data_IF_655657858702
#
_entry.id   IF_655657858702
#
_cell.length_a   1.000
_cell.length_b   1.000
_cell.length_c   1.000
_cell.angle_alpha   90.00
_cell.angle_beta   90.00
_cell.angle_gamma   90.00
#
_symmetry.space_group_name_H-M   'P 1'
#
loop_
_entity.id
_entity.type
_entity.pdbx_description
1 polymer ?
#
# COMPACT_ATOMS: atom_id res chain seq x y z
N UNK A 1 -60.17 6.06 -44.12
CA UNK A 1 -58.35 6.51 -43.80
C UNK A 1 -58.64 7.34 -42.94
N UNK A 2 -59.37 8.48 -42.38
CA UNK A 2 -59.08 9.52 -41.75
C UNK A 2 -59.08 8.93 -40.26
N UNK A 3 -59.71 7.48 -39.65
CA UNK A 3 -60.06 6.67 -38.52
C UNK A 3 -58.41 6.12 -38.20
N UNK A 4 -57.99 5.88 -38.84
CA UNK A 4 -56.69 4.94 -38.79
C UNK A 4 -55.34 5.89 -38.56
N UNK A 5 -55.39 7.24 -39.16
CA UNK A 5 -54.75 8.36 -38.70
C UNK A 5 -54.81 8.94 -37.63
N UNK A 6 -55.81 9.12 -36.90
CA UNK A 6 -56.15 9.12 -35.55
C UNK A 6 -55.60 8.68 -34.67
N UNK A 7 -55.29 7.28 -34.81
CA UNK A 7 -54.82 6.40 -34.51
C UNK A 7 -53.68 6.08 -34.43
N UNK A 8 -53.09 6.33 -35.11
CA UNK A 8 -51.24 6.43 -35.50
C UNK A 8 -50.67 7.53 -34.72
N UNK A 9 -51.45 8.97 -34.65
CA UNK A 9 -51.01 10.34 -34.35
C UNK A 9 -51.44 10.08 -32.57
N UNK A 10 -52.52 9.16 -32.04
CA UNK A 10 -52.55 8.65 -30.74
C UNK A 10 -51.32 8.03 -29.84
N UNK A 11 -50.86 7.21 -30.96
CA UNK A 11 -50.12 6.13 -30.94
C UNK A 11 -48.46 6.37 -30.70
N UNK A 12 -48.39 8.11 -31.60
CA UNK A 12 -47.18 8.73 -31.32
C UNK A 12 -46.98 9.96 -30.08
N UNK A 13 -48.53 10.12 -30.05
CA UNK A 13 -48.45 11.06 -28.56
C UNK A 13 -48.60 10.12 -26.99
N UNK A 14 -48.32 8.81 -27.22
CA UNK A 14 -48.41 7.93 -26.20
C UNK A 14 -47.44 7.08 -25.99
N UNK A 15 -46.10 7.51 -26.75
CA UNK A 15 -44.51 7.55 -26.91
C UNK A 15 -43.94 8.35 -26.44
N UNK A 16 -44.58 9.24 -26.20
CA UNK A 16 -43.90 10.12 -25.72
C UNK A 16 -43.64 10.03 -23.85
N UNK A 17 -42.83 8.98 -23.43
CA UNK A 17 -42.07 9.18 -22.44
C UNK A 17 -41.47 9.91 -22.06
N UNK A 18 -42.37 11.36 -21.14
CA UNK A 18 -41.82 12.12 -20.76
C UNK A 18 -41.32 11.52 -19.81
N UNK A 19 -40.07 11.42 -19.91
CA UNK A 19 -38.74 11.67 -18.37
C UNK A 19 -39.14 12.38 -17.54
N UNK A 20 -39.89 12.51 -16.46
CA UNK A 20 -40.59 14.14 -15.99
C UNK A 20 -39.63 14.62 -15.08
N UNK A 21 -39.09 15.13 -15.36
CA UNK A 21 -38.12 16.41 -14.60
C UNK A 21 -38.08 15.74 -13.50
N UNK A 22 -36.86 14.31 -13.43
CA UNK A 22 -36.27 14.08 -12.11
C UNK A 22 -35.66 14.95 -11.39
N UNK A 23 -35.82 15.46 -10.97
CA UNK A 23 -35.72 17.33 -9.27
C UNK A 23 -34.53 15.91 -8.40
N UNK A 24 -33.67 15.97 -8.91
CA UNK A 24 -32.86 15.08 -7.77
C UNK A 24 -33.04 15.48 -6.23
N UNK A 25 -33.96 14.95 -5.15
CA UNK A 25 -33.90 15.15 -3.77
C UNK A 25 -33.45 15.21 -3.32
N UNK A 26 -32.14 14.18 -3.10
CA UNK A 26 -31.17 13.82 -2.23
C UNK A 26 -29.57 12.39 -2.95
N UNK A 27 -29.13 12.67 -2.54
CA UNK A 27 -27.99 11.87 -3.18
C UNK A 27 -28.10 10.39 -2.15
N UNK A 28 -28.49 9.42 -3.15
CA UNK A 28 -27.84 8.35 -2.84
C UNK A 28 -27.54 7.33 -3.40
N UNK A 29 -26.25 6.80 -2.70
CA UNK A 29 -25.22 5.51 -3.50
C UNK A 29 -24.62 4.63 -2.07
N UNK A 30 -26.23 4.12 -2.00
CA UNK A 30 -25.88 3.11 -0.48
C UNK A 30 -25.92 1.77 -1.60
N UNK A 31 -26.31 1.16 -3.11
CA UNK A 31 -26.57 0.42 -3.40
C UNK A 31 -25.05 -0.27 -4.35
N UNK A 32 -23.93 1.13 -3.95
CA UNK A 32 -22.43 1.01 -4.54
C UNK A 32 -21.68 0.89 -3.27
N UNK A 33 -21.45 -0.66 -3.40
CA UNK A 33 -20.35 -0.35 -1.98
C UNK A 33 -19.22 -0.06 -2.31
N UNK A 34 -18.64 -0.37 -3.45
CA UNK A 34 -17.08 -0.70 -3.70
C UNK A 34 -17.11 0.75 -4.52
N UNK A 35 -16.07 1.72 -4.50
CA UNK A 35 -15.81 2.91 -5.29
C UNK A 35 -14.64 2.72 -6.30
N UNK A 36 -14.34 3.15 -7.42
CA UNK A 36 -13.28 2.95 -8.46
C UNK A 36 -12.47 4.45 -8.15
N UNK A 37 -10.96 4.24 -8.60
CA UNK A 37 -10.42 5.54 -8.88
C UNK A 37 -9.79 6.02 -10.26
N UNK A 38 -9.62 6.98 -10.75
CA UNK A 38 -9.46 7.36 -12.01
C UNK A 38 -7.84 6.12 -12.26
N UNK A 39 -7.23 5.72 -13.44
CA UNK A 39 -5.99 5.35 -13.74
C UNK A 39 -5.29 5.93 -13.56
N UNK A 40 -4.90 7.05 -13.44
CA UNK A 40 -3.80 7.53 -13.30
C UNK A 40 -3.53 8.49 -11.77
N UNK A 41 -4.32 7.80 -11.08
CA UNK A 41 -4.03 8.80 -10.01
C UNK A 41 -3.78 7.62 -8.32
N UNK A 42 -3.07 6.21 -9.35
CA UNK A 42 -2.38 5.52 -8.80
C UNK A 42 -0.99 5.61 -9.28
N UNK A 43 -0.70 5.89 -10.48
CA UNK A 43 0.80 5.78 -11.30
C UNK A 43 1.51 7.92 -10.83
N UNK A 44 1.18 8.22 -10.71
CA UNK A 44 1.91 9.48 -10.73
C UNK A 44 1.25 9.95 -9.19
N UNK A 45 2.23 10.15 -8.85
CA UNK A 45 2.71 10.70 -7.00
C UNK A 45 2.38 12.17 -6.85
N UNK A 46 2.18 12.67 -8.16
CA UNK A 46 1.86 14.03 -8.09
C UNK A 46 0.85 14.26 -8.82
N UNK A 47 -0.48 13.67 -9.49
CA UNK A 47 -1.23 14.22 -9.55
C UNK A 47 -2.72 13.76 -8.79
N UNK A 48 -3.68 14.24 -9.01
CA UNK A 48 -4.92 14.62 -7.40
C UNK A 48 -5.33 12.82 -7.48
N UNK A 49 -6.01 12.14 -6.50
CA UNK A 49 -6.39 11.02 -6.42
C UNK A 49 -8.28 11.16 -6.57
N UNK A 50 -8.58 11.04 -7.99
CA UNK A 50 -10.00 11.19 -8.05
C UNK A 50 -10.91 9.88 -8.24
N UNK A 51 -11.68 9.66 -7.23
CA UNK A 51 -12.67 8.50 -6.67
C UNK A 51 -14.02 8.66 -6.76
N UNK A 52 -14.61 8.15 -7.46
CA UNK A 52 -16.30 7.68 -7.62
C UNK A 52 -16.85 6.78 -7.98
N UNK A 53 -18.21 6.89 -7.65
CA UNK A 53 -18.99 5.79 -7.87
C UNK A 53 -20.27 6.78 -9.17
N UNK A 54 -20.99 5.31 -9.75
CA UNK A 54 -21.72 5.68 -10.76
C UNK A 54 -22.47 5.15 -10.45
N UNK A 55 -23.74 5.53 -10.79
CA UNK A 55 -25.25 4.61 -11.30
C UNK A 55 -25.34 4.91 -13.04
N UNK A 56 -26.63 4.95 -13.64
CA UNK A 56 -27.07 5.42 -14.92
C UNK A 56 -26.75 6.70 -15.39
N UNK A 57 -27.47 7.71 -14.95
CA UNK A 57 -27.47 8.77 -15.05
C UNK A 57 -27.07 9.97 -13.85
N UNK A 58 -26.36 9.16 -12.81
CA UNK A 58 -25.37 10.07 -11.98
C UNK A 58 -24.11 9.59 -11.48
N UNK A 59 -23.34 10.73 -11.02
CA UNK A 59 -21.91 10.16 -10.45
C UNK A 59 -21.65 11.00 -9.12
N UNK A 60 -20.75 10.46 -8.03
CA UNK A 60 -20.52 11.05 -6.94
C UNK A 60 -18.76 10.58 -6.78
N UNK A 61 -17.80 11.74 -6.97
CA UNK A 61 -16.93 11.99 -7.24
C UNK A 61 -16.15 12.68 -5.86
N UNK A 62 -15.06 12.36 -5.52
CA UNK A 62 -14.29 13.01 -4.58
C UNK A 62 -12.85 13.29 -5.70
N UNK A 63 -12.10 14.59 -5.10
CA UNK A 63 -11.45 14.58 -5.24
C UNK A 63 -10.23 15.22 -4.30
N UNK A 64 -9.10 14.38 -4.44
CA UNK A 64 -7.96 14.64 -3.10
C UNK A 64 -6.61 14.94 -4.03
N UNK A 65 -5.60 15.66 -3.18
CA UNK A 65 -4.25 15.74 -3.36
C UNK A 65 -3.94 14.19 -3.27
N UNK A 66 -2.22 13.80 -4.73
CA UNK A 66 -1.49 13.24 -4.47
C UNK A 66 -1.29 12.49 -3.09
N UNK A 67 -1.60 11.80 -2.48
CA UNK A 67 -0.83 10.47 -1.07
C UNK A 67 -2.06 11.03 -0.28
N UNK A 68 -2.91 11.79 -0.15
CA UNK A 68 -3.99 11.96 0.43
C UNK A 68 -4.31 10.47 1.62
N UNK A 69 -4.41 9.80 0.69
CA UNK A 69 -4.62 7.97 0.76
C UNK A 69 -3.31 7.30 0.64
N UNK A 70 -3.39 6.71 2.16
CA UNK A 70 -2.21 6.07 2.50
C UNK A 70 -1.90 4.80 2.61
N UNK A 71 -1.16 3.56 1.92
CA UNK A 71 -1.11 2.21 2.07
C UNK A 71 -0.79 1.93 3.58
N UNK A 72 -1.11 2.09 5.11
CA UNK A 72 -0.78 1.90 6.04
C UNK A 72 -1.99 2.38 6.76
N UNK A 73 -2.31 1.56 8.08
CA UNK A 73 -3.52 1.06 8.73
C UNK A 73 -3.95 3.19 9.30
N UNK A 74 -5.15 3.26 9.65
CA UNK A 74 -5.03 4.12 10.53
C UNK A 74 -5.37 3.35 12.30
N UNK A 75 -4.58 4.62 12.85
CA UNK A 75 -4.83 3.90 14.41
C UNK A 75 -6.85 3.29 14.77
N UNK A 76 -6.78 2.94 15.70
CA UNK A 76 -8.46 2.77 16.19
C UNK A 76 -8.99 4.07 16.66
N UNK A 77 -10.04 4.62 16.06
CA UNK A 77 -10.61 6.02 16.16
C UNK A 77 -9.79 7.54 15.92
N UNK A 78 -8.68 6.88 15.15
CA UNK A 78 -8.09 8.28 14.53
C UNK A 78 -8.18 7.99 13.00
N UNK A 79 -8.99 8.29 11.98
CA UNK A 79 -8.76 8.14 10.96
C UNK A 79 -8.35 10.02 10.22
N UNK A 80 -7.95 9.61 8.87
CA UNK A 80 -7.76 10.91 8.32
C UNK A 80 -8.78 11.39 8.12
N UNK A 81 -8.40 13.23 8.64
CA UNK A 81 -9.34 14.21 8.07
C UNK A 81 -8.72 15.12 7.11
N UNK A 82 -10.13 15.36 6.55
CA UNK A 82 -9.57 16.33 5.14
C UNK A 82 -10.83 17.40 5.23
N UNK A 83 -10.64 18.60 5.35
CA UNK A 83 -11.44 19.91 5.29
C UNK A 83 -11.98 20.28 3.82
N UNK A 84 -13.13 20.28 3.46
CA UNK A 84 -13.46 20.24 2.20
C UNK A 84 -13.56 21.85 1.83
N UNK A 85 -12.40 22.28 1.24
CA UNK A 85 -12.37 23.51 0.92
C UNK A 85 -12.66 24.10 -0.62
N UNK A 86 -12.84 23.13 -1.05
CA UNK A 86 -13.34 23.41 -3.13
C UNK A 86 -12.26 24.12 -4.12
N UNK A 87 -11.09 23.47 -3.41
CA UNK A 87 -9.57 23.36 -4.39
C UNK A 87 -8.57 22.25 -4.17
N UNK A 88 -8.03 21.86 -3.07
CA UNK A 88 -7.70 20.65 -2.99
C UNK A 88 -8.36 19.72 -2.42
N UNK A 89 -9.49 19.50 -2.00
CA UNK A 89 -10.28 18.72 -1.47
C UNK A 89 -11.93 18.84 -1.92
N UNK A 90 -12.34 18.27 -2.50
CA UNK A 90 -13.64 18.50 -3.32
C UNK A 90 -14.08 17.63 -3.23
N UNK A 91 -16.09 16.96 -3.24
CA UNK A 91 -16.97 16.60 -3.30
C UNK A 91 -18.01 16.97 -4.33
N UNK A 92 -18.17 16.25 -5.65
CA UNK A 92 -18.93 16.93 -6.43
C UNK A 92 -20.18 15.64 -6.74
N UNK A 93 -21.11 16.18 -6.57
CA UNK A 93 -22.47 14.91 -7.44
C UNK A 93 -23.06 15.77 -8.46
N UNK A 94 -23.06 14.44 -9.55
CA UNK A 94 -23.12 15.34 -10.75
C UNK A 94 -24.82 14.31 -11.01
N UNK A 95 -25.91 14.92 -11.64
CA UNK A 95 -26.63 14.13 -12.58
C UNK A 95 -26.52 14.32 -14.26
N UNK A 96 -26.78 13.37 -15.31
CA UNK A 96 -26.83 13.87 -16.20
C UNK A 96 -28.47 13.21 -17.23
N UNK A 97 -28.45 13.95 -18.58
CA UNK A 97 -29.38 13.36 -19.82
C UNK A 97 -29.02 12.23 -20.05
N UNK A 98 -28.51 11.27 -19.83
CA UNK A 98 -28.09 10.17 -20.21
C UNK A 98 -27.03 9.48 -20.00
N UNK A 99 -26.65 8.36 -20.05
CA UNK A 99 -25.67 7.12 -19.28
C UNK A 99 -24.49 7.64 -19.46
N UNK A 100 -24.06 7.98 -18.11
CA UNK A 100 -22.53 8.30 -17.52
C UNK A 100 -21.39 7.01 -17.40
N UNK A 101 -20.18 7.42 -17.94
CA UNK A 101 -19.31 6.43 -18.11
C UNK A 101 -17.89 6.40 -17.31
N UNK A 102 -16.89 5.66 -17.02
CA UNK A 102 -15.83 6.42 -16.24
C UNK A 102 -15.10 7.25 -17.08
N UNK A 103 -15.32 7.34 -18.52
CA UNK A 103 -14.39 8.28 -19.27
C UNK A 103 -15.10 9.36 -19.33
N UNK A 104 -16.09 9.89 -18.83
CA UNK A 104 -16.88 11.16 -18.55
C UNK A 104 -16.18 11.35 -17.46
N UNK A 105 -15.83 10.78 -16.43
CA UNK A 105 -14.44 11.23 -15.01
C UNK A 105 -13.56 11.21 -15.27
N UNK A 106 -12.85 10.42 -16.04
CA UNK A 106 -11.48 10.00 -15.96
C UNK A 106 -10.61 10.71 -17.22
N UNK A 107 -11.46 10.40 -18.07
CA UNK A 107 -10.80 11.06 -19.67
C UNK A 107 -10.22 11.91 -19.79
N UNK A 108 -8.64 12.27 -20.04
CA UNK A 108 -8.11 13.45 -20.40
C UNK A 108 -8.53 14.78 -20.91
N UNK A 109 -9.74 14.44 -21.99
CA UNK A 109 -10.35 15.16 -22.75
C UNK A 109 -11.71 14.02 -22.34
N UNK A 110 -12.83 14.84 -21.33
CA UNK A 110 -13.93 13.95 -21.05
C UNK A 110 -14.46 14.34 -22.54
N UNK A 111 -15.55 13.44 -22.71
CA UNK A 111 -16.70 13.77 -23.82
C UNK A 111 -17.60 14.57 -23.41
N UNK A 112 -17.97 15.23 -24.21
CA UNK A 112 -19.27 16.00 -24.50
C UNK A 112 -20.80 15.68 -23.80
N UNK A 113 -20.99 14.15 -24.13
CA UNK A 113 -22.06 13.68 -23.39
C UNK A 113 -21.87 12.42 -22.78
N UNK A 114 -22.88 12.17 -22.00
CA UNK A 114 -24.11 12.94 -21.85
C UNK A 114 -23.81 14.53 -21.26
N UNK A 115 -24.59 15.11 -21.18
CA UNK A 115 -24.85 16.65 -20.97
C UNK A 115 -24.94 16.35 -19.47
N UNK A 116 -24.36 17.18 -18.45
CA UNK A 116 -24.53 17.27 -16.96
C UNK A 116 -25.98 18.01 -16.65
N UNK A 117 -26.98 17.78 -16.41
CA UNK A 117 -27.86 18.46 -15.64
C UNK A 117 -28.40 18.91 -14.74
N UNK A 118 -27.63 18.60 -13.72
CA UNK A 118 -27.58 18.89 -12.29
C UNK A 118 -26.16 18.62 -11.88
N UNK A 119 -25.90 19.58 -10.60
CA UNK A 119 -24.22 19.70 -10.09
C UNK A 119 -24.67 20.68 -8.70
N UNK A 120 -24.18 19.32 -8.05
CA UNK A 120 -23.71 19.88 -6.40
C UNK A 120 -22.70 19.76 -5.86
N UNK A 121 -22.18 20.81 -5.29
CA UNK A 121 -20.37 21.28 -4.96
C UNK A 121 -20.72 21.20 -3.39
N UNK A 122 -19.76 20.30 -3.02
CA UNK A 122 -19.96 20.62 -1.33
C UNK A 122 -19.34 21.65 -1.11
N UNK A 123 -19.75 22.58 0.20
CA UNK A 123 -19.22 23.99 0.31
C UNK A 123 -18.34 23.83 1.62
N UNK A 124 -18.91 22.90 2.67
CA UNK A 124 -18.43 22.49 3.72
C UNK A 124 -18.31 21.14 4.05
N UNK A 125 -18.12 20.43 5.28
CA UNK A 125 -17.54 19.35 6.08
C UNK A 125 -16.05 18.89 5.99
N UNK A 126 -16.46 17.45 6.38
CA UNK A 126 -14.66 16.96 6.40
C UNK A 126 -14.92 15.49 6.41
N UNK A 127 -13.74 15.17 5.02
CA UNK A 127 -13.81 13.48 4.48
C UNK A 127 -12.78 13.26 5.76
N UNK A 128 -13.37 12.07 6.52
CA UNK A 128 -13.16 10.88 7.34
C UNK A 128 -12.31 9.89 6.41
N UNK A 129 -11.26 9.31 6.65
CA UNK A 129 -10.55 7.95 5.90
C UNK A 129 -10.35 7.21 6.77
N UNK A 130 -10.84 6.21 7.26
CA UNK A 130 -10.33 4.78 8.00
C UNK A 130 -9.67 3.93 6.79
N UNK A 131 -8.64 3.69 7.40
CA UNK A 131 -7.93 2.65 6.80
C UNK A 131 -7.71 1.53 7.22
N UNK A 132 -7.93 0.44 6.81
CA UNK A 132 -7.50 -1.24 7.16
C UNK A 132 -6.55 -1.75 5.97
N UNK A 133 -5.72 -2.54 6.93
CA UNK A 133 -4.35 -3.74 6.14
C UNK A 133 -5.77 -4.90 6.44
N UNK A 134 -5.45 -5.36 4.81
CA UNK A 134 -5.92 -6.74 3.83
C UNK A 134 -4.51 -7.83 4.11
N UNK A 135 -4.65 -8.50 4.96
CA UNK A 135 -3.78 -9.62 5.04
C UNK A 135 -4.02 -10.93 4.34
N UNK A 136 -3.47 -11.63 3.53
CA UNK A 136 -3.74 -12.98 3.01
C UNK A 136 -3.47 -13.95 3.72
N UNK A 137 -4.01 -14.92 3.70
CA UNK A 137 -3.86 -16.26 4.23
C UNK A 137 -1.94 -16.68 4.70
N UNK A 138 -1.87 -17.36 5.75
CA UNK A 138 -0.62 -17.91 6.52
C UNK A 138 -0.07 -18.53 5.24
N UNK A 139 1.23 -18.58 4.80
CA UNK A 139 1.76 -19.13 3.69
C UNK A 139 1.77 -20.89 4.62
N UNK A 140 1.68 -21.75 4.02
CA UNK A 140 1.74 -23.44 4.20
C UNK A 140 2.98 -23.75 4.25
N UNK A 141 4.00 -23.16 3.25
CA UNK A 141 5.18 -23.82 3.15
C UNK A 141 6.21 -23.12 3.80
N UNK A 142 5.94 -21.78 4.49
CA UNK A 142 7.30 -21.01 5.36
C UNK A 142 6.28 -20.30 6.30
N UNK A 143 4.82 -20.18 6.70
CA UNK A 143 4.43 -19.85 7.79
C UNK A 143 4.61 -18.19 7.34
N UNK A 144 4.59 -17.79 6.32
CA UNK A 144 4.49 -16.12 6.17
C UNK A 144 3.31 -15.48 5.78
N UNK A 145 3.16 -13.91 6.25
CA UNK A 145 1.71 -13.65 5.68
C UNK A 145 2.34 -12.35 5.02
N UNK A 146 1.40 -11.95 3.87
CA UNK A 146 1.66 -10.66 3.50
C UNK A 146 0.90 -9.96 3.27
N UNK A 147 0.69 -8.62 3.32
CA UNK A 147 -0.40 -7.48 2.76
C UNK A 147 -0.74 -7.62 1.59
N UNK A 148 -2.21 -8.20 1.12
CA UNK A 148 -2.53 -8.10 -0.25
C UNK A 148 -3.42 -6.56 -0.55
N UNK A 149 -3.47 -6.07 0.42
CA UNK A 149 -3.97 -4.37 0.05
C UNK A 149 -4.26 -3.63 1.22
N UNK A 150 -4.70 -2.92 1.00
CA UNK A 150 -5.99 -1.80 2.06
C UNK A 150 -7.21 -1.25 1.85
N UNK A 151 -7.96 -1.35 2.67
CA UNK A 151 -9.14 -1.09 2.27
C UNK A 151 -9.68 0.23 3.18
N UNK A 152 -9.96 1.34 2.40
CA UNK A 152 -10.09 2.79 3.01
C UNK A 152 -11.68 2.98 2.92
N UNK A 153 -12.31 2.96 4.10
CA UNK A 153 -13.24 3.22 4.36
C UNK A 153 -13.54 4.98 4.60
N UNK A 154 -14.45 5.69 3.95
CA UNK A 154 -14.82 7.19 3.28
C UNK A 154 -15.75 7.61 3.73
N UNK A 155 -16.17 8.41 4.73
CA UNK A 155 -17.40 9.10 5.64
C UNK A 155 -17.15 10.63 5.37
N UNK A 156 -18.29 11.06 4.79
CA UNK A 156 -17.94 12.62 5.04
C UNK A 156 -18.86 13.15 6.22
N UNK A 157 -18.04 14.49 6.78
CA UNK A 157 -19.04 14.81 8.25
C UNK A 157 -19.61 15.56 8.30
N UNK A 158 -20.54 16.29 7.88
CA UNK A 158 -21.02 17.80 8.67
C UNK A 158 -21.60 18.35 6.49
N UNK A 159 -21.07 17.78 5.70
CA UNK A 159 -21.17 17.63 4.61
C UNK A 159 -22.41 18.61 4.57
N UNK A 160 -21.82 19.69 3.72
CA UNK A 160 -22.70 20.61 2.82
C UNK A 160 -22.91 20.84 1.68
N UNK A 161 -23.34 20.02 0.90
CA UNK A 161 -24.37 20.44 -0.77
C UNK A 161 -25.10 21.83 -0.69
N UNK A 162 -24.54 22.42 -2.32
CA UNK A 162 -25.15 23.39 -2.59
C UNK A 162 -25.77 22.65 -3.66
N UNK A 163 -27.24 22.68 -3.69
CA UNK A 163 -28.19 22.55 -4.34
C UNK A 163 -28.98 23.34 -4.96
N UNK A 164 -29.79 23.22 -5.82
CA UNK A 164 -30.45 24.17 -6.85
C UNK A 164 -31.42 25.10 -5.96
N UNK A 165 -32.14 23.94 -5.19
CA UNK A 165 -33.00 24.51 -3.86
C UNK A 165 -32.65 25.20 -2.91
N UNK A 166 -31.11 24.96 -2.72
CA UNK A 166 -30.40 25.67 -1.68
C UNK A 166 -29.56 24.74 -0.73
N UNK A 167 -29.00 24.96 0.21
CA UNK A 167 -28.37 24.49 0.37
C UNK A 167 -28.67 23.23 1.71
N UNK A 168 -27.96 21.74 1.40
CA UNK A 168 -28.31 21.35 2.25
C UNK A 168 -27.05 20.11 3.03
N UNK A 169 -27.46 20.19 4.65
CA UNK A 169 -26.38 19.74 5.39
C UNK A 169 -26.56 18.39 5.39
N UNK A 170 -25.80 16.98 5.84
CA UNK A 170 -25.71 16.15 6.22
C UNK A 170 -24.95 15.79 7.10
N UNK A 171 -25.12 14.93 8.59
CA UNK A 171 -23.76 14.98 9.69
C UNK A 171 -23.20 13.93 9.32
N UNK A 172 -24.12 13.01 8.98
CA UNK A 172 -23.61 11.75 8.19
C UNK A 172 -23.29 11.04 6.80
N UNK A 173 -22.42 11.27 6.01
CA UNK A 173 -22.87 10.72 4.51
C UNK A 173 -21.72 9.78 4.22
N UNK A 174 -22.03 8.32 3.66
CA UNK A 174 -21.02 7.06 3.83
C UNK A 174 -20.90 7.28 2.23
N UNK A 175 -20.03 7.61 2.17
CA UNK A 175 -18.67 7.37 0.45
C UNK A 175 -18.72 6.11 0.33
N UNK A 176 -18.57 5.12 1.69
CA UNK A 176 -18.28 3.85 0.97
C UNK A 176 -16.60 3.06 1.27
N UNK A 177 -16.36 2.39 0.29
CA UNK A 177 -15.25 1.66 0.48
C UNK A 177 -14.10 2.16 -0.70
N UNK A 178 -12.94 2.27 -0.80
CA UNK A 178 -11.89 2.04 -1.71
C UNK A 178 -10.76 1.43 -1.33
N UNK A 179 -10.63 0.78 -2.48
CA UNK A 179 -9.30 -0.73 -1.93
C UNK A 179 -8.11 0.20 -3.07
N UNK A 180 -6.85 -0.52 -1.70
CA UNK A 180 -5.67 -0.23 -2.90
C UNK A 180 -4.67 -1.63 -2.84
N UNK A 181 -4.32 -1.93 -4.04
CA UNK A 181 -3.54 -3.47 -4.47
C UNK A 181 -1.82 -3.02 -2.63
N UNK A 182 -1.18 -3.50 -2.36
CA UNK A 182 -0.35 -4.00 -1.70
C UNK A 182 1.05 -2.56 -2.34
N UNK A 183 1.82 -2.24 -1.27
CA UNK A 183 3.06 -2.08 -1.25
C UNK A 183 4.20 -2.98 -1.78
N UNK A 184 4.78 -3.08 -2.95
CA UNK A 184 5.16 -4.51 -3.68
C UNK A 184 6.66 -5.04 -2.57
N UNK A 185 6.32 -5.93 -2.02
CA UNK A 185 7.88 -6.21 -1.35
C UNK A 185 8.46 -7.66 -2.11
N UNK A 186 9.88 -6.81 -2.25
CA UNK A 186 10.93 -8.09 -2.95
C UNK A 186 11.99 -9.01 -2.07
N UNK A 187 11.29 -9.81 -0.96
CA UNK A 187 11.97 -10.97 -0.33
C UNK A 187 13.09 -11.54 -0.72
N UNK A 188 13.50 -11.56 -1.93
CA UNK A 188 14.52 -12.81 -2.33
C UNK A 188 16.27 -12.08 -2.65
N UNK A 189 16.98 -12.42 -1.69
CA UNK A 189 18.44 -12.25 -1.80
C UNK A 189 19.06 -13.21 -2.84
N UNK A 190 19.52 -13.36 -3.76
CA UNK A 190 20.16 -13.99 -4.41
C UNK A 190 21.84 -14.34 -4.12
N UNK A 191 22.46 -13.27 -4.12
CA UNK A 191 23.75 -13.35 -3.26
C UNK A 191 23.98 -13.55 -1.98
N UNK A 192 25.67 -13.65 -1.57
CA UNK A 192 26.03 -13.72 -0.17
C UNK A 192 26.13 -12.28 0.88
N UNK A 193 25.31 -12.68 1.85
CA UNK A 193 25.31 -11.88 2.50
C UNK A 193 26.41 -11.12 3.00
N UNK A 194 27.12 -9.57 3.42
CA UNK A 194 28.03 -9.18 3.64
C UNK A 194 27.73 -8.65 4.59
N UNK A 195 28.78 -8.61 5.83
CA UNK A 195 29.05 -7.98 7.10
C UNK A 195 29.74 -6.54 6.88
N UNK A 196 28.99 -5.77 7.86
CA UNK A 196 30.38 -4.71 8.17
C UNK A 196 30.46 -4.70 10.10
N UNK A 197 31.47 -5.46 9.99
CA UNK A 197 32.34 -5.75 11.23
C UNK A 197 32.51 -4.42 12.08
N UNK A 198 32.76 -3.48 12.12
CA UNK A 198 32.89 -2.72 12.58
C UNK A 198 31.44 -1.52 13.18
N UNK A 199 30.64 -1.94 12.10
CA UNK A 199 28.95 -1.69 12.57
C UNK A 199 28.14 -2.80 13.15
N UNK A 200 29.08 -4.14 13.43
CA UNK A 200 27.81 -5.44 13.81
C UNK A 200 26.39 -5.76 13.06
N UNK A 201 27.00 -5.47 11.66
CA UNK A 201 25.19 -5.39 11.04
C UNK A 201 26.06 -6.41 9.54
N UNK A 202 24.62 -7.03 9.60
CA UNK A 202 25.14 -7.75 8.32
C UNK A 202 23.87 -7.55 7.24
N UNK A 203 24.14 -7.84 6.25
CA UNK A 203 22.61 -7.67 5.00
C UNK A 203 23.05 -8.19 4.02
N UNK A 204 21.69 -8.42 3.17
CA UNK A 204 21.52 -9.10 1.70
C UNK A 204 21.26 -8.25 0.84
N UNK A 205 20.85 -7.96 -0.14
CA UNK A 205 19.95 -6.93 -0.75
C UNK A 205 20.17 -7.64 -2.35
N UNK A 206 18.81 -7.00 -3.35
CA UNK A 206 18.69 -6.81 -4.80
C UNK A 206 18.72 -5.69 -5.06
N UNK A 207 18.56 -5.90 -6.33
CA UNK A 207 18.11 -3.65 -6.96
C UNK A 207 17.17 -2.95 -6.65
N UNK A 208 15.99 -3.51 -5.93
CA UNK A 208 15.22 -2.39 -5.11
C UNK A 208 15.22 -2.82 -3.22
N UNK A 209 15.72 -3.13 -3.28
CA UNK A 209 15.30 -3.17 -1.20
C UNK A 209 16.61 -3.96 -0.59
N UNK A 210 16.58 -3.88 0.72
CA UNK A 210 17.67 -4.69 1.33
C UNK A 210 16.61 -5.52 3.01
N UNK A 211 17.71 -6.72 3.31
CA UNK A 211 17.69 -6.99 4.68
C UNK A 211 18.39 -6.74 5.37
N UNK A 212 19.08 -6.35 6.66
CA UNK A 212 19.77 -6.36 7.74
C UNK A 212 19.42 -6.83 9.25
N UNK A 213 20.21 -7.43 9.39
CA UNK A 213 20.36 -7.50 11.19
C UNK A 213 22.04 -6.37 11.56
N UNK A 214 20.89 -5.69 12.94
CA UNK A 214 21.92 -4.57 13.39
C UNK A 214 22.26 -5.33 15.09
N UNK A 215 23.29 -4.03 15.36
CA UNK A 215 23.60 -4.82 16.44
C UNK A 215 24.06 -6.22 16.59
N UNK A 216 24.88 -6.99 15.69
CA UNK A 216 24.44 -8.51 15.37
C UNK A 216 25.13 -8.95 16.83
N UNK A 217 25.16 -9.87 17.50
CA UNK A 217 25.59 -10.95 18.68
C UNK A 217 27.02 -11.42 18.24
N UNK A 218 27.93 -10.63 18.42
CA UNK A 218 29.16 -11.14 17.57
C UNK A 218 29.69 -12.61 17.75
N UNK A 219 28.93 -13.28 18.56
CA UNK A 219 29.12 -14.90 19.48
C UNK A 219 28.20 -15.72 18.37
N UNK A 220 27.48 -14.99 17.46
CA UNK A 220 26.66 -16.15 16.31
C UNK A 220 27.80 -16.08 15.40
N UNK A 221 28.66 -15.68 14.53
CA UNK A 221 29.51 -16.05 13.22
C UNK A 221 31.08 -16.51 13.83
N UNK A 222 30.93 -17.72 14.28
CA UNK A 222 32.23 -18.17 14.68
C UNK A 222 32.84 -19.48 13.82
N UNK A 223 33.88 -19.82 13.72
CA UNK A 223 34.64 -20.66 12.62
C UNK A 223 34.64 -22.25 13.66
N UNK A 224 33.88 -22.37 13.64
CA UNK A 224 33.15 -23.62 15.06
C UNK A 224 31.44 -24.22 14.88
N UNK A 225 32.08 -25.38 13.96
CA UNK A 225 30.43 -26.23 13.16
C UNK A 225 29.53 -26.03 14.64
N UNK A 226 28.55 -26.03 14.06
CA UNK A 226 27.23 -25.49 15.16
C UNK A 226 25.92 -25.17 14.77
N UNK A 227 25.37 -25.09 15.73
CA UNK A 227 24.55 -23.86 15.07
C UNK A 227 24.25 -23.10 16.56
N UNK A 228 23.76 -21.66 16.50
CA UNK A 228 23.86 -21.10 17.03
C UNK A 228 22.68 -19.97 17.09
N UNK A 229 22.52 -19.36 18.29
CA UNK A 229 20.87 -18.45 18.42
C UNK A 229 20.86 -17.26 19.21
N UNK A 230 20.65 -16.11 18.72
CA UNK A 230 19.99 -14.64 19.91
C UNK A 230 19.17 -14.41 19.51
N UNK A 231 18.39 -13.74 20.61
CA UNK A 231 16.95 -13.09 20.47
C UNK A 231 16.99 -11.69 19.78
N UNK A 232 15.77 -11.63 18.95
CA UNK A 232 15.96 -10.29 18.59
C UNK A 232 15.07 -9.08 19.71
N UNK A 233 15.92 -8.37 19.73
CA UNK A 233 15.64 -7.36 20.91
C UNK A 233 15.28 -5.63 20.75
N UNK A 234 15.19 -4.94 21.15
CA UNK A 234 14.58 -3.56 20.67
C UNK A 234 16.30 -3.26 20.54
N UNK A 235 17.33 -3.57 21.20
CA UNK A 235 18.64 -3.09 20.68
C UNK A 235 19.72 -4.20 20.35
N UNK A 236 19.51 -5.51 20.37
CA UNK A 236 20.05 -6.33 19.95
C UNK A 236 19.84 -6.80 18.52
N UNK A 237 20.44 -7.50 17.77
CA UNK A 237 20.40 -8.63 16.64
C UNK A 237 18.71 -7.59 16.02
N UNK A 238 18.30 -6.36 15.73
CA UNK A 238 17.07 -6.30 15.25
C UNK A 238 17.37 -5.84 13.86
N UNK A 239 16.31 -6.27 13.21
CA UNK A 239 16.29 -6.75 11.61
C UNK A 239 15.63 -5.64 11.07
N UNK A 240 16.08 -4.85 9.99
CA UNK A 240 15.37 -3.66 9.36
C UNK A 240 15.33 -4.19 7.86
N UNK A 241 14.13 -4.42 7.41
CA UNK A 241 13.99 -4.01 5.85
C UNK A 241 13.55 -2.67 5.28
N UNK A 242 14.27 -2.39 4.09
CA UNK A 242 13.99 -1.53 3.57
C UNK A 242 14.15 -1.30 1.88
N UNK A 243 12.96 -1.08 1.21
CA UNK A 243 12.79 -0.77 -0.75
C UNK A 243 13.04 1.30 -0.66
N UNK A 244 13.35 0.50 -1.96
CA UNK A 244 13.74 2.34 -2.77
C UNK A 244 12.87 2.61 -3.38
N UNK A 245 12.90 3.78 -4.19
CA UNK A 245 11.70 4.71 -4.80
C UNK A 245 12.68 4.56 -6.39
N UNK A 246 11.68 3.63 -7.55
CA UNK A 246 12.36 3.37 -8.76
C UNK A 246 12.99 4.76 -9.20
N UNK A 247 13.94 4.26 -10.12
CA UNK A 247 14.72 5.82 -10.70
C UNK A 247 15.05 7.08 -10.51
N UNK A 248 15.24 6.35 -8.84
CA UNK A 248 16.26 7.44 -7.84
C UNK A 248 17.92 6.71 -7.52
N UNK A 249 18.55 5.62 -8.68
CA UNK A 249 19.32 5.74 -8.23
C UNK A 249 19.11 3.98 -8.58
N UNK A 250 20.81 3.74 -8.14
CA UNK A 250 21.06 2.30 -8.05
C UNK A 250 21.79 1.63 -6.78
N UNK A 251 20.75 0.34 -6.11
CA UNK A 251 21.61 0.29 -5.14
C UNK A 251 22.78 -0.33 -5.54
N UNK A 252 24.12 -0.63 -4.57
CA UNK A 252 25.26 -1.48 -4.91
C UNK A 252 25.83 -1.32 -3.48
N UNK A 253 26.69 -2.21 -3.27
CA UNK A 253 27.32 -2.20 -1.78
C UNK A 253 27.87 -1.29 -1.36
N UNK A 254 28.04 0.07 -1.91
CA UNK A 254 28.78 0.86 -1.76
C UNK A 254 27.46 1.99 -0.81
N UNK A 255 26.65 1.48 -0.70
CA UNK A 255 25.22 2.05 0.38
C UNK A 255 25.22 1.55 1.37
N UNK A 256 25.85 0.32 1.68
CA UNK A 256 26.19 0.09 3.37
C UNK A 256 27.61 0.41 3.92
N UNK A 257 27.85 -0.02 5.26
CA UNK A 257 28.66 0.08 6.04
C UNK A 257 29.41 1.97 6.05
N UNK A 258 28.90 2.76 5.72
CA UNK A 258 29.08 3.91 5.42
C UNK A 258 28.09 4.52 6.34
N UNK A 259 29.02 6.13 6.74
CA UNK A 259 28.47 6.58 7.77
C UNK A 259 28.74 8.15 7.22
N UNK A 260 27.20 8.95 7.27
CA UNK A 260 26.07 8.93 6.59
C UNK A 260 25.93 8.35 5.68
N UNK A 261 24.40 7.31 5.65
CA UNK A 261 24.04 6.51 4.74
C UNK A 261 23.57 7.21 3.23
N UNK A 262 24.06 7.15 2.09
CA UNK A 262 23.75 8.18 0.56
C UNK A 262 22.90 8.14 0.61
N UNK A 263 22.24 9.55 0.17
CA UNK A 263 20.90 10.25 -0.90
C UNK A 263 20.48 8.86 -1.80
N UNK A 264 21.41 8.01 -2.14
CA UNK A 264 20.60 7.69 -3.35
C UNK A 264 21.29 6.13 -3.62
N UNK A 265 20.20 5.19 -4.08
CA UNK A 265 18.76 5.87 -3.87
C UNK A 265 17.80 6.20 -3.18
N UNK A 266 16.98 6.77 -3.38
CA UNK A 266 16.09 7.48 -2.00
C UNK A 266 15.18 6.11 -1.62
N UNK A 267 15.03 5.96 -0.18
CA UNK A 267 13.85 5.18 0.47
C UNK A 267 12.68 5.48 0.43
N UNK A 268 12.06 4.33 -0.22
CA UNK A 268 10.89 4.10 0.04
C UNK A 268 10.36 4.03 1.00
N UNK A 269 10.36 2.56 1.84
CA UNK A 269 9.68 2.24 2.92
C UNK A 269 11.09 1.37 3.77
N UNK A 270 10.83 1.64 5.24
CA UNK A 270 11.71 0.92 5.75
C UNK A 270 10.45 0.31 7.05
N UNK A 271 11.02 -1.24 7.33
CA UNK A 271 9.94 -2.05 7.98
C UNK A 271 11.05 -2.77 9.22
N UNK A 272 10.41 -2.16 10.50
CA UNK A 272 11.44 -2.78 11.68
C UNK A 272 11.05 -4.10 12.15
N UNK A 273 11.60 -5.28 12.65
CA UNK A 273 11.25 -6.20 13.49
C UNK A 273 10.29 -5.38 14.74
N UNK A 274 9.41 -6.58 15.08
CA UNK A 274 8.34 -6.24 16.08
C UNK A 274 9.31 -7.49 17.41
N UNK A 275 9.26 -6.68 18.29
CA UNK A 275 10.17 -6.95 19.75
C UNK A 275 8.68 -8.03 20.35
N UNK A 276 8.67 -8.83 19.85
CA UNK A 276 7.39 -10.12 20.32
C UNK A 276 8.10 -11.18 21.21
N UNK A 277 9.22 -11.72 22.04
CA UNK A 277 10.00 -12.13 22.44
C UNK A 277 10.15 -13.51 21.86
N UNK A 278 9.72 -13.79 20.76
CA UNK A 278 9.77 -15.61 19.90
C UNK A 278 10.69 -15.36 18.95
N UNK A 279 11.29 -13.95 18.20
CA UNK A 279 12.15 -13.89 16.98
C UNK A 279 13.30 -14.22 17.17
N UNK A 280 14.22 -15.01 16.61
CA UNK A 280 15.63 -15.15 17.09
C UNK A 280 16.41 -14.75 15.62
N UNK A 281 18.13 -14.81 15.39
CA UNK A 281 18.68 -14.67 14.81
C UNK A 281 19.50 -16.19 14.75
N UNK A 282 19.80 -17.22 14.14
CA UNK A 282 20.27 -18.53 14.10
C UNK A 282 21.21 -18.35 12.56
N UNK A 283 22.39 -18.59 13.33
CA UNK A 283 23.78 -18.74 12.71
C UNK A 283 24.07 -20.71 12.50
N UNK A 284 24.15 -21.42 11.16
CA UNK A 284 24.18 -22.31 11.37
C UNK A 284 25.85 -22.18 10.43
N UNK A 285 26.94 -23.02 11.24
CA UNK A 285 28.14 -23.00 10.47
C UNK A 285 28.63 -24.40 10.25
N UNK A 286 28.84 -24.62 9.11
CA UNK A 286 29.64 -25.78 8.36
C UNK A 286 31.45 -25.36 7.96
N UNK A 287 31.77 -26.75 7.88
CA UNK A 287 33.34 -26.52 7.43
C UNK A 287 33.41 -27.42 6.80
N UNK A 288 34.23 -27.49 5.75
CA UNK A 288 34.82 -28.42 4.68
C UNK A 288 36.42 -27.80 4.59
N UNK A 289 37.45 -29.15 4.10
CA UNK A 289 38.17 -29.44 4.22
C UNK A 289 38.71 -29.93 5.15
N UNK A 290 39.82 -30.31 4.88
CA UNK A 290 41.35 -31.26 6.10
C UNK A 290 42.27 -30.02 6.49
N UNK A 291 42.66 -30.00 5.82
CA UNK A 291 44.25 -29.05 6.04
C UNK A 291 43.85 -27.77 5.75
N UNK A 292 42.91 -27.21 4.78
CA UNK A 292 42.06 -25.57 3.96
C UNK A 292 41.02 -25.63 4.78
N UNK A 293 40.90 -25.11 5.79
CA UNK A 293 39.25 -25.44 6.44
C UNK A 293 38.34 -24.22 6.17
N UNK A 294 37.34 -24.63 5.19
CA UNK A 294 36.60 -23.53 4.90
C UNK A 294 35.28 -23.20 5.58
N UNK A 295 34.53 -22.49 6.48
CA UNK A 295 33.78 -22.23 7.61
C UNK A 295 32.74 -21.67 6.81
N UNK A 296 31.43 -21.90 6.20
CA UNK A 296 30.25 -21.10 5.85
C UNK A 296 29.06 -21.11 6.91
N UNK A 297 28.50 -20.26 6.77
CA UNK A 297 27.96 -19.76 8.30
C UNK A 297 26.23 -19.14 7.44
N UNK A 298 25.40 -19.90 7.36
CA UNK A 298 24.34 -19.62 7.22
C UNK A 298 23.34 -19.01 8.02
N UNK A 299 22.67 -17.64 8.08
CA UNK A 299 22.32 -16.84 9.06
C UNK A 299 20.30 -16.83 8.49
N UNK A 300 19.66 -17.31 9.48
CA UNK A 300 18.45 -17.37 9.42
C UNK A 300 17.88 -16.65 10.29
N UNK A 301 16.52 -16.02 10.57
CA UNK A 301 16.28 -14.88 10.44
C UNK A 301 14.68 -15.78 10.94
N UNK A 302 14.56 -16.32 12.29
CA UNK A 302 13.19 -16.83 12.08
C UNK A 302 12.11 -16.11 13.31
N UNK A 303 10.91 -16.48 13.19
CA UNK A 303 9.49 -15.88 13.97
C UNK A 303 9.77 -14.42 13.87
N UNK A 304 10.08 -13.71 13.01
CA UNK A 304 9.75 -12.36 13.02
C UNK A 304 8.37 -11.93 12.29
N UNK A 305 8.23 -11.12 13.05
CA UNK A 305 6.86 -10.06 12.10
C UNK A 305 7.76 -8.60 12.00
N UNK A 306 7.36 -8.10 10.93
CA UNK A 306 8.09 -6.72 10.39
C UNK A 306 6.84 -5.94 10.21
N UNK A 307 7.14 -4.23 10.62
CA UNK A 307 6.20 -3.43 11.27
C UNK A 307 6.38 -2.22 10.40
N UNK A 308 5.88 -1.41 9.70
CA UNK A 308 5.85 -0.17 8.92
C UNK A 308 5.04 0.72 9.44
N UNK A 309 4.97 1.84 9.87
CA UNK A 309 3.65 2.26 10.50
C UNK A 309 2.82 1.63 11.72
N UNK A 310 1.30 1.58 11.15
CA UNK A 310 0.53 0.57 11.91
C UNK A 310 0.20 -0.36 11.28
N UNK A 311 0.79 -1.18 9.78
CA UNK A 311 0.97 -2.15 9.06
C UNK A 311 2.14 -3.36 9.64
N UNK A 312 1.44 -4.60 9.45
CA UNK A 312 2.90 -6.02 9.59
C UNK A 312 2.40 -6.96 8.90
N UNK A 313 3.51 -7.37 8.81
CA UNK A 313 3.44 -8.48 7.87
C UNK A 313 4.11 -9.80 8.61
N UNK A 314 4.11 -11.43 8.50
CA UNK A 314 4.81 -11.94 9.81
C UNK A 314 5.62 -13.00 8.79
N UNK A 315 6.96 -12.69 8.77
CA UNK A 315 8.19 -12.83 7.65
C UNK A 315 8.42 -14.01 7.05
N UNK A 316 8.61 -15.13 7.63
CA UNK A 316 8.42 -16.62 7.83
C UNK A 316 9.16 -17.38 9.34
N UNK A 317 8.17 -18.52 9.24
CA UNK A 317 8.98 -19.10 10.44
C UNK A 317 10.68 -19.36 10.23
N UNK A 318 11.10 -19.61 9.09
CA UNK A 318 12.55 -19.64 8.75
C UNK A 318 12.52 -18.84 7.19
N UNK A 319 13.09 -17.70 7.67
CA UNK A 319 13.77 -16.68 6.43
C UNK A 319 15.44 -16.86 6.28
N UNK A 320 15.99 -17.55 6.05
CA UNK A 320 17.69 -17.69 5.05
C UNK A 320 17.50 -16.01 4.34
N UNK A 321 18.36 -15.40 5.06
CA UNK A 321 19.33 -14.23 4.66
C UNK A 321 20.39 -14.15 4.00
N UNK A 322 21.16 -15.79 3.52
CA UNK A 322 22.30 -16.37 3.20
C UNK A 322 23.05 -16.86 3.93
N UNK A 323 24.22 -17.04 2.93
CA UNK A 323 25.14 -18.14 3.64
C UNK A 323 26.79 -17.42 3.17
N UNK A 324 27.39 -16.75 4.52
CA UNK A 324 28.82 -16.13 4.75
C UNK A 324 29.73 -17.15 4.51
N UNK A 325 30.57 -17.07 3.14
CA UNK A 325 31.57 -18.08 3.31
C UNK A 325 33.44 -17.40 3.85
N UNK A 326 34.13 -17.86 4.91
CA UNK A 326 35.26 -17.30 5.49
C UNK A 326 35.96 -17.79 4.63
N UNK A 327 37.42 -16.92 4.47
CA UNK A 327 38.85 -17.33 3.94
C UNK A 327 39.00 -18.68 4.46
N UNK A 328 39.78 -19.54 3.76
CA UNK A 328 40.33 -20.80 3.72
C UNK A 328 41.29 -20.01 5.32
N UNK A 329 41.40 -21.41 6.13
CA UNK A 329 41.71 -21.15 7.31
C UNK A 329 42.87 -22.59 7.61
N UNK A 330 44.09 -22.36 8.09
CA UNK A 330 44.68 -23.58 8.38
C UNK A 330 44.92 -24.55 9.14
N UNK A 331 44.44 -26.06 9.12
CA UNK A 331 44.18 -26.37 10.60
C UNK A 331 45.53 -26.38 11.67
N UNK A 332 45.08 -25.90 12.34
CA UNK A 332 46.01 -26.44 13.51
C UNK A 332 47.14 -27.73 13.33
N UNK A 333 48.70 -27.35 13.29
CA UNK A 333 49.30 -28.45 13.05
C UNK A 333 49.30 -29.13 14.90
N UNK A 334 48.86 -30.84 14.61
CA UNK A 334 48.85 -31.02 15.92
C UNK A 334 50.34 -30.96 16.39
N UNK A 335 50.83 -30.16 17.34
CA UNK A 335 52.15 -30.83 17.71
C UNK A 335 52.15 -32.25 18.67
N UNK A 336 52.81 -33.11 18.26
CA UNK A 336 53.36 -33.78 18.28
C UNK A 336 54.24 -34.26 19.83
#
# INVERSE_FOLDING_TARGET
MKKYASLLILALLLNGCDDGDLTVDTINFEDIQTSASCPNSSTDETAPTLIYKLKTQESLVIQLPANSIKNDATPIGAPLTYDINNSTYRVLYRAYDGTVAVNNICGTIPPRTPNVTEEWQATAGIIEITSTQVTGDKSTTDGSTRITGYNHQIVFRNITFLKPAGPQTEEEFVFGNYTTGPDPLYLTFTTAPTQCTDKKQVFNFNPTSYMQVNNLDQTLIQQVVGTRSAAITATANNITYTTFKSNTGTLTSSYFCISPAPSAPAVSTVWNSVVDNNGIVEVTTTATGTTSIVYKHTITIKNVTLKKGNSSFYLADDFVLGTITDAPVTAPTAKK
#
